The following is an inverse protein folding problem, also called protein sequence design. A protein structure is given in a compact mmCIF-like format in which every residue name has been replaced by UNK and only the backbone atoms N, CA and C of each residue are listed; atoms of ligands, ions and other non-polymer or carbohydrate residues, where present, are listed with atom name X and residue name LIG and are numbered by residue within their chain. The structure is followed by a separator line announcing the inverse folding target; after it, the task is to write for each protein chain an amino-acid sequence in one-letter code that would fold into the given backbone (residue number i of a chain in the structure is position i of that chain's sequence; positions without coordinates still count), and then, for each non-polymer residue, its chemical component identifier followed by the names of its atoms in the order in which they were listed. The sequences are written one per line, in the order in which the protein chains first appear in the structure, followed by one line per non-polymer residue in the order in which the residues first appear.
data_IF_942139468375
#
_entry.id   IF_942139468375
#
_cell.length_a   1.000
_cell.length_b   1.000
_cell.length_c   1.000
_cell.angle_alpha   90.00
_cell.angle_beta   90.00
_cell.angle_gamma   90.00
#
_symmetry.space_group_name_H-M   'P 1'
#
loop_
_entity.id
_entity.type
_entity.pdbx_description
1 polymer ?
#
# COMPACT_ATOMS: atom_id res chain seq x y z
N UNK A 1 11.76 -10.44 61.77
CA UNK A 1 10.92 -9.46 60.76
C UNK A 1 11.26 -9.21 59.35
N UNK A 2 10.87 -10.06 58.25
CA UNK A 2 11.45 -9.51 56.95
C UNK A 2 10.42 -8.53 56.26
N UNK A 3 11.18 -7.45 56.18
CA UNK A 3 10.37 -6.63 54.89
C UNK A 3 10.29 -6.74 54.13
N UNK A 4 9.54 -7.21 53.49
CA UNK A 4 9.15 -7.55 51.76
C UNK A 4 8.76 -5.77 50.96
N UNK A 5 9.75 -5.43 50.31
CA UNK A 5 10.25 -4.33 49.70
C UNK A 5 9.18 -4.80 48.36
N UNK A 6 7.79 -4.25 48.51
CA UNK A 6 7.20 -4.29 47.09
C UNK A 6 6.82 -3.30 46.14
N UNK A 7 8.44 -3.88 45.38
CA UNK A 7 8.93 -2.86 44.02
C UNK A 7 7.13 -3.08 42.93
N UNK A 8 6.69 -1.88 43.22
CA UNK A 8 5.34 -1.20 42.16
C UNK A 8 6.26 -1.21 40.55
N UNK A 9 6.30 -1.94 39.93
CA UNK A 9 7.05 -1.62 38.55
C UNK A 9 5.40 -0.95 38.02
N UNK A 10 5.77 0.48 37.89
CA UNK A 10 4.69 0.83 37.07
C UNK A 10 5.21 0.90 35.83
N UNK A 11 4.24 -0.01 35.00
CA UNK A 11 4.21 -0.17 33.54
C UNK A 11 3.92 1.00 33.18
N UNK A 12 4.70 2.21 33.15
CA UNK A 12 4.90 3.39 31.63
C UNK A 12 4.50 2.51 30.65
N UNK A 13 3.30 2.93 30.47
CA UNK A 13 2.71 3.08 29.04
C UNK A 13 3.46 4.38 28.16
N UNK A 14 4.81 3.42 27.74
CA UNK A 14 5.38 4.12 26.51
C UNK A 14 4.41 4.45 25.46
N UNK A 15 3.25 5.32 25.87
CA UNK A 15 2.57 5.53 24.66
C UNK A 15 3.14 6.86 24.42
N UNK A 16 3.71 7.58 23.36
CA UNK A 16 4.35 8.86 23.28
C UNK A 16 3.32 9.61 22.73
N UNK A 17 3.22 10.88 23.64
CA UNK A 17 2.72 11.88 23.24
C UNK A 17 2.80 12.36 22.31
N UNK A 18 1.27 12.90 21.54
CA UNK A 18 1.49 13.46 20.54
C UNK A 18 2.09 14.54 20.02
N UNK A 19 3.62 14.69 19.42
CA UNK A 19 4.17 15.87 19.79
C UNK A 19 3.66 17.16 19.14
N UNK A 20 4.07 18.59 19.88
CA UNK A 20 3.21 19.66 19.36
C UNK A 20 3.87 20.10 18.03
N UNK A 21 4.87 19.58 17.74
CA UNK A 21 5.66 20.13 16.57
C UNK A 21 6.39 18.74 15.96
N UNK A 22 5.86 18.98 14.45
CA UNK A 22 6.39 18.09 13.24
C UNK A 22 5.61 15.82 13.65
N UNK A 23 6.65 15.44 13.40
CA UNK A 23 6.83 13.98 13.42
C UNK A 23 7.46 13.52 14.02
N UNK A 24 7.32 12.44 15.49
CA UNK A 24 8.34 11.47 15.67
C UNK A 24 7.84 10.09 15.24
N UNK A 25 8.97 9.79 14.71
CA UNK A 25 9.10 8.29 14.56
C UNK A 25 10.18 7.06 15.56
N UNK A 26 9.23 6.06 16.03
CA UNK A 26 10.31 5.23 16.73
C UNK A 26 9.81 4.05 16.32
N UNK A 27 11.19 3.30 16.54
CA UNK A 27 11.14 1.53 16.12
C UNK A 27 11.17 0.95 17.33
N UNK A 28 9.82 0.07 17.11
CA UNK A 28 10.19 -0.92 18.63
C UNK A 28 11.06 -1.60 18.42
N UNK A 29 11.13 -2.76 19.44
CA UNK A 29 12.26 -4.12 18.88
C UNK A 29 11.67 -4.86 17.98
N UNK A 30 10.68 -4.67 17.44
CA UNK A 30 10.46 -6.00 16.20
C UNK A 30 10.50 -5.13 14.80
N UNK A 31 10.84 -4.07 14.65
CA UNK A 31 11.12 -3.29 13.48
C UNK A 31 9.73 -2.49 13.18
N UNK A 32 8.81 -2.58 13.55
CA UNK A 32 7.75 -1.93 14.03
C UNK A 32 8.01 -0.33 14.35
N UNK A 33 7.30 0.43 13.17
CA UNK A 33 7.49 1.96 13.11
C UNK A 33 6.07 2.38 14.18
N UNK A 34 6.83 3.47 14.75
CA UNK A 34 5.57 3.85 15.33
C UNK A 34 5.49 5.80 14.90
N UNK A 35 4.27 6.17 14.57
CA UNK A 35 4.71 7.69 13.61
C UNK A 35 3.39 8.54 14.81
N UNK A 36 4.00 9.05 15.36
CA UNK A 36 3.04 10.37 15.88
C UNK A 36 3.27 11.65 15.29
N UNK A 37 2.50 12.00 15.01
CA UNK A 37 2.24 13.74 14.11
C UNK A 37 1.46 14.46 15.04
N UNK A 38 1.62 15.73 14.81
CA UNK A 38 0.37 16.72 15.41
C UNK A 38 -0.30 16.95 14.47
N UNK A 39 -0.67 16.56 13.22
CA UNK A 39 -2.02 16.45 12.22
C UNK A 39 -1.67 15.44 11.17
N UNK A 40 -3.18 14.94 10.77
CA UNK A 40 -2.66 14.44 9.71
C UNK A 40 -1.99 14.42 8.59
N UNK A 41 -1.55 15.24 7.91
CA UNK A 41 -0.69 15.68 6.92
C UNK A 41 0.83 15.34 7.37
N UNK A 42 1.39 15.48 8.33
CA UNK A 42 2.07 15.13 8.84
C UNK A 42 2.59 14.11 9.31
N UNK A 43 1.25 13.18 9.78
CA UNK A 43 1.28 11.64 9.75
C UNK A 43 1.34 11.34 8.50
N UNK A 44 0.85 11.41 6.98
CA UNK A 44 1.44 11.14 5.77
C UNK A 44 2.77 11.06 5.58
N UNK A 45 3.44 12.12 6.23
CA UNK A 45 4.52 12.91 5.65
C UNK A 45 5.58 11.15 6.03
N UNK A 46 4.93 11.13 7.69
CA UNK A 46 5.63 10.06 8.57
C UNK A 46 5.90 8.70 8.32
N UNK A 47 4.23 8.77 7.48
CA UNK A 47 4.49 7.44 7.03
C UNK A 47 5.35 7.04 5.61
N UNK A 48 5.15 8.13 4.65
CA UNK A 48 6.02 7.91 4.00
C UNK A 48 7.81 7.61 4.38
N UNK A 49 8.28 8.47 5.48
CA UNK A 49 9.25 8.21 5.75
C UNK A 49 9.33 7.25 6.37
N UNK A 50 8.75 6.83 6.88
CA UNK A 50 9.18 4.76 7.30
C UNK A 50 8.91 4.39 6.59
N UNK A 51 7.84 4.20 5.26
CA UNK A 51 8.26 2.98 4.78
C UNK A 51 9.48 2.68 4.04
N UNK A 52 9.64 4.18 3.53
CA UNK A 52 11.47 3.94 2.61
C UNK A 52 12.11 3.89 3.35
N UNK A 53 12.43 4.18 5.11
CA UNK A 53 13.04 3.55 5.71
C UNK A 53 13.45 2.24 5.93
N UNK A 54 12.27 1.79 5.91
CA UNK A 54 12.44 0.00 5.97
C UNK A 54 12.06 -0.84 4.79
N UNK A 55 12.13 -0.04 3.68
CA UNK A 55 11.88 -0.94 2.36
C UNK A 55 11.91 0.22 0.67
N UNK A 56 12.96 0.92 1.12
CA UNK A 56 13.34 1.88 0.25
C UNK A 56 13.42 1.34 -1.57
N UNK A 57 14.06 0.39 -1.67
CA UNK A 57 14.41 -0.03 -2.91
C UNK A 57 13.21 -1.09 -3.69
N UNK A 58 12.65 -1.54 -2.95
CA UNK A 58 11.12 -2.11 -3.21
C UNK A 58 10.38 -1.24 -3.27
N UNK A 59 9.96 -0.44 -2.46
CA UNK A 59 8.74 1.03 -2.57
C UNK A 59 9.35 1.88 -3.96
N UNK A 60 10.41 2.04 -4.49
CA UNK A 60 10.83 2.59 -5.95
C UNK A 60 10.54 1.60 -6.99
N UNK A 61 11.25 0.35 -6.79
CA UNK A 61 10.97 -0.85 -7.83
C UNK A 61 9.55 -0.70 -8.47
N UNK A 62 8.67 -0.92 -6.97
CA UNK A 62 7.11 -0.62 -7.27
C UNK A 62 6.45 0.49 -8.18
N UNK A 63 7.28 1.64 -7.83
CA UNK A 63 6.55 2.83 -8.42
C UNK A 63 7.13 3.16 -9.63
N UNK A 64 8.92 2.38 -10.34
CA UNK A 64 9.02 2.20 -11.30
C UNK A 64 8.28 1.55 -12.35
N UNK A 65 7.55 -0.19 -11.94
CA UNK A 65 6.80 -0.97 -12.36
C UNK A 65 5.57 -0.22 -12.77
N UNK A 66 4.66 0.82 -11.66
CA UNK A 66 3.86 1.29 -11.90
C UNK A 66 3.54 2.47 -12.63
N UNK A 67 4.70 3.43 -12.80
CA UNK A 67 5.12 4.21 -13.62
C UNK A 67 5.27 3.67 -15.73
N UNK A 68 5.30 2.14 -15.50
CA UNK A 68 6.05 1.24 -16.91
C UNK A 68 7.50 1.80 -17.12
N UNK A 69 8.15 2.36 -16.33
CA UNK A 69 9.23 2.47 -16.74
C UNK A 69 9.91 1.09 -15.78
N UNK A 70 9.55 0.06 -15.48
CA UNK A 70 10.41 -0.93 -15.08
C UNK A 70 11.27 -1.77 -15.60
N UNK A 71 11.51 -1.94 -17.30
CA UNK A 71 12.65 -2.64 -18.24
C UNK A 71 13.16 -1.77 -18.20
N UNK A 72 13.05 -0.36 -18.37
CA UNK A 72 14.24 1.01 -18.61
C UNK A 72 15.37 0.71 -17.38
N UNK A 73 14.75 0.29 -16.19
CA UNK A 73 15.50 0.38 -15.19
C UNK A 73 16.03 -0.79 -14.41
N UNK A 74 15.01 -1.48 -14.32
CA UNK A 74 15.35 -2.69 -14.21
C UNK A 74 15.73 -4.46 -15.13
N UNK A 75 15.60 -4.13 -16.24
CA UNK A 75 15.84 -5.14 -17.55
C UNK A 75 14.44 -5.48 -18.23
N UNK A 76 14.80 -6.62 -19.00
CA UNK A 76 13.85 -6.75 -20.02
C UNK A 76 12.63 -7.67 -18.96
N UNK A 77 13.16 -8.27 -18.17
CA UNK A 77 11.91 -9.05 -17.38
C UNK A 77 10.96 -8.33 -17.39
N UNK A 78 10.85 -6.71 -17.25
CA UNK A 78 9.91 -5.95 -17.08
C UNK A 78 8.73 -5.30 -18.01
N UNK A 79 9.51 -6.21 -19.48
CA UNK A 79 8.06 -5.66 -20.39
C UNK A 79 7.54 -5.48 -20.35
N UNK A 80 6.80 -7.19 -20.25
CA UNK A 80 5.75 -7.54 -20.26
C UNK A 80 4.49 -6.48 -19.37
N UNK A 81 5.03 -6.05 -18.39
CA UNK A 81 4.16 -5.60 -16.86
C UNK A 81 4.78 -3.88 -17.24
N UNK A 82 5.29 -3.33 -18.23
CA UNK A 82 5.43 -2.11 -18.56
C UNK A 82 4.35 -2.10 -20.04
N UNK A 83 4.54 -2.33 -21.10
CA UNK A 83 3.21 -3.03 -22.02
C UNK A 83 2.08 -3.07 -21.47
N UNK A 84 1.62 -3.98 -20.55
CA UNK A 84 0.32 -4.37 -19.50
C UNK A 84 -0.01 -2.43 -18.98
N UNK A 85 0.91 -1.84 -18.19
CA UNK A 85 0.91 -0.48 -17.64
C UNK A 85 0.76 0.57 -18.60
N UNK A 86 1.61 1.12 -19.74
CA UNK A 86 1.73 1.78 -20.78
C UNK A 86 -0.11 1.62 -21.79
N UNK A 87 -0.56 0.17 -21.91
CA UNK A 87 -1.44 0.07 -22.99
C UNK A 87 -2.74 0.34 -22.39
N UNK A 88 -2.99 0.29 -20.53
CA UNK A 88 -4.13 0.44 -20.21
C UNK A 88 -4.21 1.85 -20.05
N UNK A 89 -2.67 2.83 -19.75
CA UNK A 89 -3.03 4.21 -20.08
C UNK A 89 -3.00 4.18 -18.34
N UNK A 90 -2.39 3.72 -17.45
CA UNK A 90 -2.41 4.00 -16.01
C UNK A 90 -1.94 5.65 -15.55
N UNK A 91 -0.97 5.53 -15.90
CA UNK A 91 -0.20 6.74 -15.42
C UNK A 91 -1.07 7.98 -15.76
N UNK A 92 -1.57 8.21 -16.98
CA UNK A 92 -2.36 9.26 -17.24
C UNK A 92 -3.93 9.34 -16.79
N UNK A 93 -4.34 7.51 -16.29
CA UNK A 93 -5.37 7.72 -15.37
C UNK A 93 -5.30 7.79 -14.15
N UNK A 94 -4.17 7.96 -13.35
CA UNK A 94 -3.47 8.10 -12.14
C UNK A 94 -3.71 9.86 -12.14
N UNK A 95 -3.42 10.69 -13.55
CA UNK A 95 -2.77 11.69 -12.75
C UNK A 95 -3.75 12.32 -12.93
N UNK A 96 -5.34 11.62 -13.67
CA UNK A 96 -6.36 12.50 -13.48
C UNK A 96 -7.02 12.01 -12.15
N UNK A 97 -7.23 10.68 -11.80
CA UNK A 97 -7.67 10.28 -10.12
C UNK A 97 -7.23 11.55 -9.52
N UNK A 98 -5.77 11.67 -9.54
CA UNK A 98 -4.99 12.80 -8.83
C UNK A 98 -5.65 13.97 -8.60
N UNK A 99 -6.06 14.49 -9.60
CA UNK A 99 -6.29 16.10 -10.00
C UNK A 99 -8.21 15.91 -9.79
N UNK A 100 -8.67 14.70 -9.26
CA UNK A 100 -10.68 14.91 -9.10
C UNK A 100 -9.87 14.53 -7.09
N UNK A 101 -9.19 14.58 -6.50
CA UNK A 101 -8.92 14.15 -5.36
C UNK A 101 -9.52 15.62 -5.01
N UNK A 102 -10.22 15.42 -3.30
CA UNK A 102 -10.11 17.04 -2.51
C UNK A 102 -8.63 17.70 -2.56
N UNK A 103 -8.80 18.57 -2.83
CA UNK A 103 -7.36 19.36 -2.07
C UNK A 103 -6.76 18.85 -1.03
N UNK A 104 -7.56 18.57 0.08
CA UNK A 104 -6.75 18.03 1.40
C UNK A 104 -6.40 16.43 1.05
N UNK A 105 -6.81 15.88 0.68
CA UNK A 105 -6.34 14.67 0.19
C UNK A 105 -5.40 14.63 -0.64
N UNK A 106 -5.07 15.48 -1.68
CA UNK A 106 -4.05 15.80 -2.68
C UNK A 106 -3.02 15.76 -1.46
N UNK A 107 -3.31 17.07 -0.60
CA UNK A 107 -2.38 17.06 0.72
C UNK A 107 -1.69 16.08 1.14
N UNK A 108 -2.55 14.96 1.39
CA UNK A 108 -1.62 13.75 2.13
C UNK A 108 -1.03 13.05 1.36
N UNK A 109 -1.24 13.15 0.35
CA UNK A 109 -0.83 12.22 -0.95
C UNK A 109 0.64 12.84 -0.99
N UNK A 110 0.69 14.22 -1.37
CA UNK A 110 2.18 14.97 -1.37
C UNK A 110 3.01 14.98 -0.57
N UNK A 111 2.48 15.03 1.14
CA UNK A 111 2.92 15.09 2.21
C UNK A 111 3.85 13.49 2.31
N UNK A 112 2.77 12.30 1.81
CA UNK A 112 3.89 11.13 1.78
C UNK A 112 4.76 11.28 0.71
N UNK A 113 4.14 11.42 -0.61
CA UNK A 113 5.65 11.22 -1.63
C UNK A 113 7.04 12.08 -1.14
N UNK A 114 6.43 13.09 -0.23
CA UNK A 114 7.84 13.84 0.44
C UNK A 114 8.67 13.57 1.28
N UNK A 115 7.86 12.47 2.26
CA UNK A 115 8.44 11.69 3.22
C UNK A 115 9.34 10.70 2.67
N UNK A 116 8.94 10.24 1.72
CA UNK A 116 9.97 9.34 1.12
C UNK A 116 10.95 10.05 0.02
N UNK A 117 10.75 11.17 -0.54
CA UNK A 117 11.40 11.73 -1.16
C UNK A 117 12.91 12.41 -0.36
N UNK A 118 12.53 13.34 1.25
CA UNK A 118 13.15 13.65 2.22
C UNK A 118 14.27 12.49 2.90
N UNK A 119 13.63 11.39 2.94
CA UNK A 119 14.06 9.96 3.24
C UNK A 119 15.68 9.75 2.35
N UNK A 120 15.18 9.49 0.96
CA UNK A 120 15.71 9.61 0.11
C UNK A 120 17.06 10.45 -0.23
N UNK A 121 16.51 11.66 -0.27
CA UNK A 121 17.88 12.63 0.15
C UNK A 121 18.35 12.93 1.52
N UNK A 122 18.42 12.30 2.55
CA UNK A 122 19.23 12.08 4.32
C UNK A 122 19.67 11.00 4.07
N UNK A 123 19.66 9.79 3.02
CA UNK A 123 20.31 8.76 3.21
C UNK A 123 20.85 7.98 1.94
N UNK A 124 21.18 8.42 1.37
CA UNK A 124 20.92 8.44 -0.38
C UNK A 124 22.37 6.84 -0.36
N UNK A 125 22.76 6.74 0.51
CA UNK A 125 23.80 5.19 0.43
C UNK A 125 23.06 4.15 0.62
N UNK A 126 21.50 4.25 1.29
CA UNK A 126 20.64 3.13 1.36
C UNK A 126 19.86 2.86 0.31
N UNK A 127 19.66 3.85 -0.62
CA UNK A 127 19.44 3.34 -1.94
C UNK A 127 19.54 2.85 -3.33
N UNK A 128 19.73 1.64 -3.88
CA UNK A 128 20.25 1.04 -5.25
C UNK A 128 20.50 2.47 -6.36
N UNK A 129 21.14 2.41 -7.55
CA UNK A 129 21.10 3.10 -8.51
C UNK A 129 19.87 3.39 -9.10
N UNK A 130 19.32 2.08 -8.82
CA UNK A 130 18.39 2.18 -9.97
C UNK A 130 16.96 2.66 -8.90
N UNK A 131 17.06 2.33 -8.03
CA UNK A 131 15.61 3.08 -7.53
C UNK A 131 16.16 4.56 -7.19
N UNK A 132 17.35 5.12 -6.81
CA UNK A 132 17.12 6.67 -7.42
C UNK A 132 17.21 7.35 -8.71
N UNK A 133 16.90 6.67 -9.54
CA UNK A 133 16.60 6.81 -11.03
C UNK A 133 14.42 6.86 -11.14
N UNK A 134 14.38 6.80 -10.18
CA UNK A 134 12.81 6.79 -9.99
C UNK A 134 12.44 8.18 -9.04
N UNK A 135 13.37 8.47 -8.53
CA UNK A 135 12.88 10.04 -7.99
C UNK A 135 12.70 11.39 -8.31
N UNK A 136 12.33 12.13 -8.10
CA UNK A 136 11.44 12.48 -7.60
C UNK A 136 10.24 11.72 -7.43
N UNK A 137 8.86 10.90 -6.21
CA UNK A 137 8.07 10.56 -5.75
C UNK A 137 7.18 11.88 -6.15
N UNK A 138 6.22 11.61 -6.51
CA UNK A 138 4.82 12.67 -6.63
C UNK A 138 3.81 11.86 -6.01
N UNK A 139 2.70 12.79 -5.21
CA UNK A 139 2.02 12.15 -4.96
C UNK A 139 0.68 11.69 -6.17
N UNK A 140 1.08 11.18 -7.15
CA UNK A 140 0.51 10.39 -8.32
C UNK A 140 0.64 9.03 -7.92
N UNK A 141 2.07 9.10 -7.51
CA UNK A 141 2.85 7.96 -7.33
C UNK A 141 1.51 6.53 -6.72
N UNK A 142 1.55 6.78 -5.55
CA UNK A 142 0.78 6.22 -4.35
C UNK A 142 -0.51 6.05 -5.16
N UNK A 143 -1.35 6.95 -5.73
CA UNK A 143 -2.34 6.00 -6.72
C UNK A 143 -2.43 5.49 -7.79
N UNK A 144 -1.60 5.90 -8.62
CA UNK A 144 -0.43 4.97 -9.83
C UNK A 144 -0.70 3.81 -9.15
N UNK A 145 0.26 3.21 -8.17
CA UNK A 145 0.51 2.01 -7.55
C UNK A 145 -0.98 1.13 -7.17
N UNK A 146 -1.26 1.70 -6.16
CA UNK A 146 -3.18 1.55 -5.44
C UNK A 146 -3.71 0.82 -6.93
N UNK A 147 -3.98 1.85 -7.82
CA UNK A 147 -4.41 1.68 -9.19
C UNK A 147 -3.93 0.14 -10.01
N UNK A 148 -2.81 0.35 -9.96
CA UNK A 148 -2.07 -1.13 -10.61
C UNK A 148 -2.34 -2.38 -9.53
N UNK A 149 -2.27 -1.97 -8.45
CA UNK A 149 -3.18 -3.40 -7.51
C UNK A 149 -3.65 -3.68 -7.60
N UNK A 150 -5.13 -3.21 -7.26
CA UNK A 150 -6.24 -3.32 -7.33
C UNK A 150 -6.81 -3.25 -8.05
N UNK A 151 -7.00 -2.28 -9.43
CA UNK A 151 -7.42 -2.74 -10.76
C UNK A 151 -6.93 -3.45 -11.74
N UNK A 152 -5.71 -3.59 -12.03
CA UNK A 152 -5.08 -4.18 -13.25
C UNK A 152 -4.24 -5.28 -12.43
N UNK A 153 -4.02 -5.97 -11.20
CA UNK A 153 -3.67 -7.08 -10.76
C UNK A 153 -5.03 -8.13 -10.27
N UNK A 154 -5.86 -6.99 -9.59
CA UNK A 154 -6.44 -8.45 -9.04
C UNK A 154 -7.83 -8.01 -9.78
N UNK A 155 -8.25 -7.05 -10.42
CA UNK A 155 -9.97 -7.46 -11.00
C UNK A 155 -9.23 -7.45 -12.03
N UNK A 156 -8.41 -6.96 -13.29
CA UNK A 156 -7.98 -7.47 -14.31
C UNK A 156 -6.46 -7.13 -14.36
N UNK A 157 -6.03 -8.64 -15.21
CA UNK A 157 -4.90 -8.95 -15.56
C UNK A 157 -4.64 -8.95 -17.14
N UNK A 158 -3.31 -9.25 -18.03
CA UNK A 158 -2.71 -9.32 -18.53
C UNK A 158 -3.22 -11.05 -18.79
N UNK A 159 -2.78 -11.71 -17.44
CA UNK A 159 -3.07 -13.23 -18.10
C UNK A 159 -4.59 -13.59 -18.01
N UNK A 160 -5.26 -12.91 -17.00
CA UNK A 160 -6.96 -13.24 -17.70
C UNK A 160 -8.02 -12.41 -19.16
N UNK A 161 -7.16 -11.53 -19.31
CA UNK A 161 -7.87 -10.81 -20.88
C UNK A 161 -7.28 -11.55 -22.13
N UNK A 162 -5.95 -12.39 -21.35
CA UNK A 162 -5.84 -13.49 -22.53
C UNK A 162 -6.10 -14.67 -22.45
N UNK A 163 -6.32 -15.29 -21.27
CA UNK A 163 -7.32 -16.60 -21.10
C UNK A 163 -8.80 -16.16 -22.20
N UNK A 164 -9.23 -15.50 -21.66
CA UNK A 164 -10.45 -14.82 -21.80
C UNK A 164 -10.59 -14.84 -23.62
N UNK A 165 -9.47 -14.62 -24.75
CA UNK A 165 -9.27 -14.19 -25.72
C UNK A 165 -8.73 -15.51 -26.85
N UNK A 166 -8.46 -16.36 -25.66
CA UNK A 166 -8.41 -17.82 -26.36
C UNK A 166 -9.07 -18.90 -26.13
N UNK A 167 -9.93 -18.61 -24.96
CA UNK A 167 -11.48 -19.24 -24.41
C UNK A 167 -10.65 -20.04 -23.87
N UNK A 168 -9.51 -20.17 -22.54
CA UNK A 168 -8.83 -21.04 -21.58
C UNK A 168 -9.27 -20.32 -20.26
N UNK A 169 -9.63 -21.36 -19.23
CA UNK A 169 -9.57 -21.64 -18.08
C UNK A 169 -8.73 -20.43 -17.67
N UNK A 170 -8.86 -19.51 -16.67
CA UNK A 170 -8.08 -18.58 -16.30
C UNK A 170 -7.14 -18.82 -15.34
N UNK A 171 -6.62 -19.53 -15.37
CA UNK A 171 -6.01 -20.06 -13.33
C UNK A 171 -6.16 -19.20 -12.54
N UNK A 172 -6.36 -18.53 -11.98
CA UNK A 172 -6.46 -17.64 -11.04
C UNK A 172 -5.20 -18.37 -10.19
N UNK A 173 -3.84 -17.65 -10.02
CA UNK A 173 -2.77 -17.99 -9.19
C UNK A 173 -3.55 -17.31 -8.02
N UNK A 174 -4.29 -16.26 -7.78
CA UNK A 174 -4.61 -15.87 -7.08
C UNK A 174 -5.52 -16.49 -5.95
N UNK A 175 -4.00 -16.21 -5.19
CA UNK A 175 -4.71 -16.85 -3.71
C UNK A 175 -6.00 -16.26 -2.97
N UNK A 176 -6.65 -16.90 -2.37
CA UNK A 176 -7.61 -16.54 -1.78
C UNK A 176 -7.27 -15.44 -0.35
N UNK A 177 -8.13 -14.94 0.44
CA UNK A 177 -8.14 -14.46 1.72
C UNK A 177 -9.20 -14.85 2.44
N UNK A 178 -9.06 -14.98 3.71
CA UNK A 178 -9.67 -15.54 4.84
C UNK A 178 -9.68 -13.84 6.13
N UNK A 179 -11.14 -13.67 6.54
CA UNK A 179 -11.32 -12.62 7.39
C UNK A 179 -12.57 -12.97 7.88
N UNK A 180 -12.60 -13.25 9.43
CA UNK A 180 -13.47 -13.17 10.85
C UNK A 180 -13.18 -12.34 11.77
N UNK A 181 -14.66 -11.66 11.71
CA UNK A 181 -14.77 -10.68 12.67
C UNK A 181 -15.71 -11.64 13.91
N UNK A 182 -15.41 -12.05 15.21
CA UNK A 182 -16.22 -12.14 16.27
C UNK A 182 -17.03 -11.60 17.08
N UNK A 183 -17.72 -11.41 17.29
CA UNK A 183 -18.54 -10.51 18.37
C UNK A 183 -18.12 -10.73 19.81
N UNK A 184 -18.54 -9.72 20.44
CA UNK A 184 -18.54 -9.76 22.25
C UNK A 184 -19.18 -11.05 22.65
N UNK A 185 -20.32 -11.45 22.53
CA UNK A 185 -21.11 -12.67 22.78
C UNK A 185 -20.70 -13.77 22.66
N UNK A 186 -19.44 -14.02 21.74
CA UNK A 186 -18.97 -15.55 21.38
C UNK A 186 -17.90 -15.69 21.26
N UNK A 187 -17.17 -14.99 22.23
CA UNK A 187 -15.43 -15.02 22.82
C UNK A 187 -15.35 -15.02 24.35
N UNK A 188 -14.75 -15.82 24.68
CA UNK A 188 -14.19 -15.79 26.37
C UNK A 188 -14.18 -14.33 26.66
N UNK A 189 -14.47 -13.41 27.35
CA UNK A 189 -13.92 -12.37 28.00
C UNK A 189 -14.71 -11.22 27.28
N UNK A 190 -15.81 -11.23 26.48
CA UNK A 190 -16.54 -10.46 25.92
C UNK A 190 -15.91 -9.47 25.21
N UNK A 191 -14.51 -9.51 24.46
CA UNK A 191 -13.84 -8.83 23.79
C UNK A 191 -14.07 -8.77 22.17
N UNK A 192 -14.03 -8.10 21.34
CA UNK A 192 -13.97 -8.62 19.76
C UNK A 192 -12.86 -9.18 19.00
N UNK A 193 -12.86 -9.84 18.05
CA UNK A 193 -11.71 -10.55 17.81
C UNK A 193 -11.79 -10.18 16.24
N UNK A 194 -11.15 -10.05 15.55
CA UNK A 194 -10.78 -9.39 13.99
C UNK A 194 -9.76 -10.69 13.46
N UNK A 195 -9.52 -11.18 12.81
CA UNK A 195 -8.37 -12.08 12.20
C UNK A 195 -8.41 -11.67 10.75
N UNK A 196 -7.48 -11.48 10.00
CA UNK A 196 -7.29 -11.47 8.66
C UNK A 196 -5.92 -12.27 7.84
N UNK A 197 -6.12 -13.05 6.92
CA UNK A 197 -5.32 -13.89 6.40
C UNK A 197 -5.51 -13.72 5.01
N UNK A 198 -4.49 -12.86 4.34
CA UNK A 198 -4.12 -12.90 3.08
C UNK A 198 -3.09 -14.02 2.52
N UNK A 199 -4.05 -14.77 1.68
CA UNK A 199 -2.78 -15.71 0.78
C UNK A 199 -2.76 -15.61 -0.62
N UNK A 200 -1.64 -14.27 -0.11
CA UNK A 200 -1.04 -13.98 -1.46
C UNK A 200 0.21 -14.43 -1.96
N UNK A 201 1.01 -14.66 -3.10
CA UNK A 201 2.11 -14.91 -3.40
C UNK A 201 3.42 -14.59 -2.57
N UNK A 202 4.38 -14.91 -2.19
CA UNK A 202 5.55 -14.79 -1.50
C UNK A 202 6.52 -13.59 -2.54
N UNK A 203 6.45 -12.42 -2.48
CA UNK A 203 7.05 -11.42 -3.91
C UNK A 203 6.81 -10.29 -3.07
N UNK A 204 7.11 -9.18 -4.35
CA UNK A 204 7.59 -7.87 -3.76
C UNK A 204 6.52 -7.05 -4.08
N UNK A 205 5.28 -7.40 -4.89
CA UNK A 205 4.07 -6.94 -4.63
C UNK A 205 2.92 -7.16 -3.25
N UNK A 206 3.51 -8.16 -2.79
CA UNK A 206 2.85 -8.70 -1.55
C UNK A 206 3.41 -8.71 -0.68
N UNK A 207 4.37 -8.12 -0.38
CA UNK A 207 5.24 -7.52 1.15
C UNK A 207 4.33 -6.45 1.39
N UNK A 208 4.15 -7.00 3.03
CA UNK A 208 3.23 -6.30 3.53
C UNK A 208 4.31 -5.29 4.42
N UNK A 209 3.89 -4.23 5.12
CA UNK A 209 4.77 -3.37 5.68
C UNK A 209 3.77 -2.95 7.45
N UNK A 210 3.99 -3.28 8.75
CA UNK A 210 3.31 -3.15 9.71
C UNK A 210 3.89 -1.46 10.59
N UNK A 211 2.91 -1.05 10.92
CA UNK A 211 2.79 0.12 11.40
C UNK A 211 2.07 0.52 11.89
N UNK A 212 2.05 1.63 13.15
CA UNK A 212 1.03 2.19 13.82
C UNK A 212 1.35 3.80 13.94
N UNK A 213 0.27 3.98 13.30
CA UNK A 213 -0.12 5.72 12.94
C UNK A 213 -0.85 6.69 14.25
N UNK A 214 -0.19 7.70 14.70
CA UNK A 214 -0.72 8.23 15.55
C UNK A 214 -0.90 9.65 15.48
N UNK A 215 -2.37 10.52 15.16
CA UNK A 215 -2.34 12.19 15.16
C UNK A 215 -3.88 11.95 15.77
N UNK A 216 -4.40 13.82 16.29
CA UNK A 216 -5.04 14.04 16.73
C UNK A 216 -6.26 13.19 16.17
N UNK A 217 -6.95 12.40 17.13
CA UNK A 217 -8.29 12.12 16.83
C UNK A 217 -8.30 10.98 15.49
N UNK A 218 -6.77 10.23 15.18
CA UNK A 218 -6.55 9.33 15.02
C UNK A 218 -5.45 8.49 15.56
N UNK A 219 -6.10 6.97 15.55
CA UNK A 219 -4.89 6.04 16.35
C UNK A 219 -4.89 4.67 15.24
N UNK A 220 -4.35 4.18 14.57
CA UNK A 220 -4.47 3.35 14.16
C UNK A 220 -3.37 2.35 13.71
N UNK A 221 -3.15 1.06 14.13
CA UNK A 221 -2.29 -0.28 14.32
C UNK A 221 -2.85 -0.86 12.72
N UNK A 222 -1.84 -1.31 11.66
CA UNK A 222 -2.58 -2.17 11.28
C UNK A 222 -0.79 -2.22 10.03
N UNK A 223 -1.21 -3.15 9.12
CA UNK A 223 -0.50 -3.17 7.65
C UNK A 223 -1.03 -2.68 6.29
N UNK A 224 0.39 -2.67 5.71
CA UNK A 224 -0.34 -2.50 4.25
C UNK A 224 0.67 -2.69 3.23
N UNK A 225 0.36 -3.75 2.30
CA UNK A 225 1.40 -3.22 1.09
C UNK A 225 2.29 -2.23 0.69
N UNK A 226 3.67 -2.47 0.71
CA UNK A 226 4.43 -1.37 0.54
C UNK A 226 4.16 -0.53 -0.82
N UNK A 227 4.13 1.02 -0.56
CA UNK A 227 3.85 1.78 -1.27
C UNK A 227 2.36 1.80 -1.54
N UNK A 228 1.50 1.77 -0.58
CA UNK A 228 0.69 2.34 -0.38
C UNK A 228 0.28 3.04 0.29
N UNK A 229 -0.49 4.18 0.29
CA UNK A 229 -0.57 5.39 1.52
C UNK A 229 -1.89 5.13 2.60
N UNK A 230 -2.10 3.95 2.51
CA UNK A 230 -3.26 4.16 3.44
C UNK A 230 -3.09 2.39 4.20
N UNK A 231 -3.67 1.91 5.25
CA UNK A 231 -3.85 0.50 5.56
C UNK A 231 -4.92 -0.26 5.17
N UNK A 232 -4.45 -1.14 4.95
CA UNK A 232 -5.10 -2.31 4.15
C UNK A 232 -5.81 -3.34 5.49
N UNK A 233 -5.18 -3.69 6.04
CA UNK A 233 -5.21 -4.36 7.52
C UNK A 233 -5.47 -3.67 8.65
N UNK A 234 -5.95 -2.78 9.40
CA UNK A 234 -6.32 -2.21 9.97
C UNK A 234 -7.24 -2.28 11.82
N UNK A 235 -6.82 -1.72 12.28
CA UNK A 235 -7.83 -1.52 13.76
C UNK A 235 -7.67 -0.17 14.27
N UNK A 236 -8.59 0.18 15.16
CA UNK A 236 -8.09 1.33 16.37
C UNK A 236 -9.10 1.00 17.19
N UNK A 237 -9.67 1.60 18.16
CA UNK A 237 -10.31 0.98 19.68
C UNK A 237 -11.84 1.62 18.81
N UNK A 238 -12.36 2.15 17.94
CA UNK A 238 -13.42 1.93 17.54
C UNK A 238 -13.54 0.71 16.02
N UNK A 239 -12.97 0.17 15.39
CA UNK A 239 -12.75 0.07 14.47
C UNK A 239 -11.74 -1.23 13.56
N UNK A 240 -12.49 -2.66 13.37
CA UNK A 240 -11.41 -3.25 12.58
C UNK A 240 -11.66 -3.29 11.44
N UNK A 241 -11.36 -3.48 10.22
CA UNK A 241 -11.51 -3.68 8.70
C UNK A 241 -9.81 -4.41 8.37
N UNK A 242 -10.91 -5.54 7.69
CA UNK A 242 -10.14 -6.04 6.94
C UNK A 242 -10.08 -6.28 5.47
N UNK A 243 -9.31 -6.69 4.48
CA UNK A 243 -9.72 -6.87 2.80
C UNK A 243 -9.49 -8.46 2.29
N UNK A 244 -10.25 -8.56 1.84
CA UNK A 244 -10.45 -10.04 1.20
C UNK A 244 -10.32 -9.51 -0.61
N UNK A 245 -10.25 -10.70 -1.53
CA UNK A 245 -9.65 -10.37 -2.65
C UNK A 245 -11.53 -10.53 -2.98
N UNK A 246 -12.09 -9.68 -3.69
CA UNK A 246 -13.55 -10.29 -4.50
C UNK A 246 -13.72 -10.91 -5.49
N UNK A 247 -14.45 -11.91 -5.68
CA UNK A 247 -14.73 -12.86 -6.82
C UNK A 247 -15.83 -12.30 -7.74
N UNK A 248 -16.24 -10.94 -7.85
CA UNK A 248 -17.11 -10.35 -8.36
C UNK A 248 -16.78 -10.44 -9.84
N UNK A 249 -17.30 -11.05 -10.72
CA UNK A 249 -17.33 -10.91 -11.99
C UNK A 249 -17.29 -9.15 -12.78
N UNK A 250 -16.26 -8.67 -12.87
CA UNK A 250 -15.74 -7.10 -13.20
C UNK A 250 -15.61 -6.67 -14.70
N UNK A 251 -15.07 -7.81 -15.12
CA UNK A 251 -14.35 -7.55 -16.25
C UNK A 251 -14.88 -8.48 -17.72
N UNK A 252 -15.36 -7.98 -18.79
CA UNK A 252 -15.46 -8.26 -19.48
C UNK A 252 -14.64 -7.98 -21.21
N UNK A 253 -14.53 -8.66 -21.67
CA UNK A 253 -13.48 -8.84 -22.78
C UNK A 253 -13.97 -9.08 -24.15
N UNK A 254 -13.70 -7.95 -24.79
CA UNK A 254 -14.65 -8.17 -26.42
C UNK A 254 -13.76 -8.60 -27.52
N UNK A 255 -13.98 -9.20 -28.75
CA UNK A 255 -12.79 -9.39 -29.44
C UNK A 255 -13.62 -8.24 -30.90
N UNK A 256 -12.76 -7.23 -30.74
CA UNK A 256 -12.91 -5.93 -31.83
C UNK A 256 -12.44 -6.97 -33.47
N UNK A 257 -13.56 -6.24 -33.96
CA UNK A 257 -13.18 -6.36 -35.91
C UNK A 257 -12.70 -5.30 -35.95
N UNK A 258 -11.22 -6.01 -36.83
CA UNK A 258 -10.52 -4.76 -37.55
C UNK A 258 -10.71 -4.71 -38.83
N UNK A 259 -10.83 -3.32 -39.34
CA UNK A 259 -10.41 -2.51 -40.83
C UNK A 259 -9.48 -2.03 -40.94
N UNK A 260 -8.56 -2.69 -41.68
CA UNK A 260 -6.46 -1.97 -41.69
C UNK A 260 -6.42 -1.61 -39.95
N UNK A 261 -6.23 -0.35 -39.98
CA UNK A 261 -5.20 0.31 -38.84
C UNK A 261 -6.86 0.81 -37.62
N UNK A 262 -7.99 0.70 -38.12
CA UNK A 262 -9.30 1.19 -37.66
C UNK A 262 -10.07 -0.12 -36.88
N UNK A 263 -10.50 -0.27 -35.29
CA UNK A 263 -11.12 -0.91 -34.65
C UNK A 263 -12.24 0.04 -35.13
N UNK A 264 -13.52 -1.21 -35.50
CA UNK A 264 -15.30 -0.92 -35.92
C UNK A 264 -15.81 -1.52 -34.18
N UNK A 265 -16.33 -0.62 -33.70
CA UNK A 265 -16.42 -0.77 -32.75
C UNK A 265 -18.50 -1.15 -33.34
N UNK A 266 -19.73 -2.09 -33.70
CA UNK A 266 -20.42 -1.91 -33.22
C UNK A 266 -21.23 -1.95 -32.09
N UNK A 267 -21.85 -0.56 -32.20
CA UNK A 267 -22.89 -0.24 -30.83
C UNK A 267 -23.94 -1.34 -30.62
#
# INVERSE_FOLDING_TARGET
MRLFLLVVLAAVSVWGKIPSKGTEILWDRFGVAHVSAKNTEDLFYGYGWATTHSHANLLLKLYAQSRGRGAEIYGPGEVALNRWVLTNGMPERAAEWYRQQTPEFRGYLDAFAKGINDYAAKYPERLSAEAKAILPVTGVDPLLHSMRVVHYTFVSSAQRVEAAATGAVARTEAGGSNAWAVGPSRTVGGGTLLLGNPHLAWGDLSTYYEIHLRAPGIELYGASQVGFPCLRFVFSDYLGFNQTVNTIDAMDVYRLTVDGDKSLVSG
#
